data_IF_506052323043
#
_entry.id   IF_506052323043
#
_cell.length_a   1.000
_cell.length_b   1.000
_cell.length_c   1.000
_cell.angle_alpha   90.00
_cell.angle_beta   90.00
_cell.angle_gamma   90.00
#
_symmetry.space_group_name_H-M   'P 1'
#
loop_
_entity.id
_entity.type
_entity.pdbx_description
1 polymer ?
#
# COMPACT_ATOMS: atom_id res chain seq x y z
N UNK A 1 0.76 14.40 -26.39
CA UNK A 1 2.10 13.92 -25.58
C UNK A 1 1.45 13.63 -24.42
N UNK A 2 1.74 12.48 -23.63
CA UNK A 2 0.63 11.89 -22.26
C UNK A 2 2.48 12.01 -21.85
N UNK A 3 2.94 13.36 -20.77
CA UNK A 3 4.04 13.39 -19.61
C UNK A 3 4.30 11.77 -18.93
N UNK A 4 5.53 11.58 -19.42
CA UNK A 4 5.48 9.99 -18.19
C UNK A 4 5.92 11.53 -16.75
N UNK A 5 4.71 11.06 -16.07
CA UNK A 5 4.87 11.37 -14.49
C UNK A 5 6.31 10.58 -14.29
N UNK A 6 7.63 11.07 -13.87
CA UNK A 6 8.09 10.46 -12.64
C UNK A 6 7.70 10.52 -11.57
N UNK A 7 7.72 9.12 -11.44
CA UNK A 7 7.23 9.24 -10.21
C UNK A 7 8.83 8.97 -9.51
N UNK A 8 8.87 9.72 -8.56
CA UNK A 8 9.34 10.16 -7.36
C UNK A 8 9.21 8.84 -5.99
N UNK A 9 9.96 8.00 -6.47
CA UNK A 9 9.95 7.16 -4.84
C UNK A 9 10.15 7.62 -3.96
N UNK A 10 9.34 8.36 -3.34
CA UNK A 10 9.67 9.60 -2.09
C UNK A 10 10.17 8.81 -0.49
N UNK A 11 9.12 7.25 -0.42
CA UNK A 11 9.57 7.13 0.49
C UNK A 11 9.51 5.37 0.69
N UNK A 12 10.42 4.59 1.41
CA UNK A 12 10.35 3.41 1.69
C UNK A 12 9.34 2.57 2.11
N UNK A 13 9.19 1.31 1.63
CA UNK A 13 8.36 0.08 1.69
C UNK A 13 7.36 0.06 3.39
N UNK A 14 8.72 0.27 4.44
CA UNK A 14 9.07 0.19 5.65
C UNK A 14 7.85 2.06 5.95
N UNK A 15 8.43 2.79 5.78
CA UNK A 15 7.53 4.55 5.87
C UNK A 15 5.68 4.02 5.32
N UNK A 16 5.56 3.43 3.95
CA UNK A 16 4.44 3.08 3.93
C UNK A 16 3.84 2.54 4.90
N UNK A 17 3.77 1.19 4.68
CA UNK A 17 3.36 0.35 6.16
C UNK A 17 2.98 1.27 7.17
N UNK A 18 3.72 1.59 8.18
CA UNK A 18 3.61 2.58 9.12
C UNK A 18 2.51 3.43 8.89
N UNK A 19 2.16 4.32 7.89
CA UNK A 19 1.46 5.26 7.50
C UNK A 19 0.19 4.59 7.07
N UNK A 20 0.70 3.24 6.81
CA UNK A 20 -1.21 2.47 6.19
C UNK A 20 -1.53 2.30 7.32
N UNK A 21 -0.47 1.87 8.69
CA UNK A 21 -1.37 1.01 10.21
C UNK A 21 -1.81 2.39 10.86
N UNK A 22 -0.95 3.79 10.54
CA UNK A 22 -2.34 4.85 11.03
C UNK A 22 -2.77 5.43 10.72
N UNK A 23 -3.41 5.13 9.37
CA UNK A 23 -4.71 5.43 8.61
C UNK A 23 -5.58 3.98 8.52
N UNK A 24 -5.31 2.97 8.90
CA UNK A 24 -6.22 2.10 9.18
C UNK A 24 -5.88 1.03 9.90
N UNK A 25 -5.99 1.80 11.58
CA UNK A 25 -5.91 0.74 12.84
C UNK A 25 -6.45 -0.35 13.07
N UNK A 26 -7.17 -0.93 12.27
CA UNK A 26 -7.24 -2.63 11.94
C UNK A 26 -6.18 -3.51 11.40
N UNK A 27 -5.07 -3.07 10.62
CA UNK A 27 -4.42 -3.19 10.46
C UNK A 27 -2.77 -3.18 11.47
N UNK A 28 -2.51 -4.43 11.28
CA UNK A 28 -0.88 -4.82 12.47
C UNK A 28 0.01 -5.45 11.20
N UNK A 29 1.21 -5.70 11.96
CA UNK A 29 2.44 -6.47 11.36
C UNK A 29 2.17 -7.85 10.53
N UNK A 30 1.20 -8.42 10.81
CA UNK A 30 1.09 -9.57 10.43
C UNK A 30 0.27 -9.82 9.40
N UNK A 31 -0.67 -8.86 8.94
CA UNK A 31 -1.11 -8.15 7.15
C UNK A 31 -0.12 -8.19 6.59
N UNK A 32 0.86 -7.32 6.89
CA UNK A 32 2.40 -7.55 5.84
C UNK A 32 3.30 -8.61 5.56
N UNK A 33 3.30 -9.65 6.16
CA UNK A 33 4.43 -10.85 7.01
C UNK A 33 4.81 -11.50 5.34
N UNK A 34 3.70 -11.55 4.44
CA UNK A 34 4.20 -11.51 2.79
C UNK A 34 4.73 -11.08 1.97
N UNK A 35 4.66 -9.97 2.81
CA UNK A 35 4.76 -8.35 1.28
C UNK A 35 6.23 -8.76 0.02
N UNK A 36 7.26 -9.04 1.19
CA UNK A 36 8.33 -9.59 0.53
C UNK A 36 8.51 -10.97 -0.25
N UNK A 37 7.86 -12.34 -0.24
CA UNK A 37 7.59 -13.08 -0.96
C UNK A 37 6.22 -13.18 -1.86
N UNK A 38 5.19 -12.51 -1.35
CA UNK A 38 3.89 -13.04 -2.18
C UNK A 38 3.28 -11.83 -1.78
N UNK A 39 3.23 -10.57 -2.84
CA UNK A 39 2.29 -9.61 -3.10
C UNK A 39 1.33 -9.89 -3.12
N UNK A 40 0.57 -10.36 -3.98
CA UNK A 40 -0.34 -10.47 -4.51
C UNK A 40 -1.54 -11.00 -2.89
N UNK A 41 -0.82 -12.32 -2.77
CA UNK A 41 -1.89 -13.21 -1.55
C UNK A 41 -1.71 -11.69 -0.25
N UNK A 42 -0.79 -10.79 -0.21
CA UNK A 42 -0.84 -9.82 0.75
C UNK A 42 -1.83 -9.03 0.08
N UNK A 43 -2.23 -8.37 -0.66
CA UNK A 43 -3.09 -7.19 -1.92
C UNK A 43 -4.42 -8.01 -1.14
N UNK A 44 -4.41 -9.19 -1.70
CA UNK A 44 -6.06 -9.69 -1.58
C UNK A 44 -6.92 -9.90 -0.05
N UNK A 45 -5.54 -9.92 1.07
CA UNK A 45 -6.14 -10.32 2.49
C UNK A 45 -6.13 -8.64 2.52
N UNK A 46 -5.33 -7.42 2.25
CA UNK A 46 -5.93 -6.44 1.98
C UNK A 46 -7.24 -5.70 2.05
N UNK A 47 -7.46 -6.15 0.88
CA UNK A 47 -8.96 -5.91 0.29
C UNK A 47 -9.78 -6.27 0.97
N UNK A 48 -9.86 -7.55 1.08
CA UNK A 48 -10.87 -7.91 2.47
C UNK A 48 -11.29 -7.37 3.83
N UNK A 49 -10.01 -7.38 4.15
CA UNK A 49 -10.04 -6.91 5.34
C UNK A 49 -10.41 -5.50 5.61
N UNK A 50 -9.60 -4.10 4.52
CA UNK A 50 -10.28 -2.91 4.37
C UNK A 50 -11.53 -2.88 3.70
N UNK A 51 -12.29 -3.82 3.30
CA UNK A 51 -13.23 -3.67 2.23
C UNK A 51 -13.20 -2.73 1.08
N UNK A 52 -12.25 -2.65 -0.07
CA UNK A 52 -11.54 -1.98 -0.40
C UNK A 52 -11.23 -2.77 -1.72
N UNK A 53 -11.49 -2.09 -2.76
CA UNK A 53 -11.23 -2.68 -4.00
C UNK A 53 -9.48 -2.62 -4.62
N UNK A 54 -9.02 -3.43 -5.27
CA UNK A 54 -7.57 -3.13 -6.07
C UNK A 54 -7.40 -1.87 -6.29
N UNK A 55 -8.05 -1.05 -7.23
CA UNK A 55 -7.76 0.65 -7.49
C UNK A 55 -7.68 1.07 -6.66
N UNK A 56 -8.76 1.15 -5.46
CA UNK A 56 -8.65 1.82 -4.04
C UNK A 56 -7.47 1.96 -3.54
N UNK A 57 -6.87 0.16 -3.43
CA UNK A 57 -5.63 0.01 -2.61
C UNK A 57 -4.61 0.62 -3.21
N UNK A 58 -4.32 0.09 -4.74
CA UNK A 58 -3.29 1.14 -5.48
C UNK A 58 -3.13 2.71 -5.39
N UNK A 59 -4.49 3.37 -5.47
CA UNK A 59 -4.38 4.63 -5.29
C UNK A 59 -4.05 5.30 -4.03
N UNK A 60 -4.29 4.41 -2.51
CA UNK A 60 -4.18 4.88 -1.10
C UNK A 60 -2.22 4.53 -1.62
N UNK A 61 -1.94 3.60 -1.76
CA UNK A 61 0.03 3.46 -2.05
C UNK A 61 0.63 4.26 -2.87
N UNK A 62 0.09 4.60 -3.58
CA UNK A 62 0.26 5.77 -4.70
C UNK A 62 0.58 7.29 -3.85
N UNK A 63 -0.57 7.29 -3.25
CA UNK A 63 -1.13 8.88 -2.21
C UNK A 63 0.07 8.82 -1.13
N UNK A 64 0.52 7.21 -0.61
CA UNK A 64 1.34 7.46 0.66
C UNK A 64 2.77 7.11 0.18
N UNK A 65 2.98 7.28 -1.17
CA UNK A 65 4.65 7.55 -2.04
C UNK A 65 4.81 8.75 -1.96
N UNK A 66 3.93 9.73 -2.26
CA UNK A 66 3.86 11.17 -2.35
C UNK A 66 3.89 12.00 -1.31
N UNK A 67 3.53 11.43 -0.11
CA UNK A 67 3.94 12.50 1.36
C UNK A 67 5.37 12.87 1.55
#
# INVERSE_FOLDING_TARGET
>A
MLTLQHMEIVRSWREQKVMLKWRFPDLNDSDFFLADTDRESMLVKLEEKLKKTRAELEHIFAELQRY
#
